data_IF_243970520237
#
_entry.id   IF_243970520237
#
_cell.length_a   1.000
_cell.length_b   1.000
_cell.length_c   1.000
_cell.angle_alpha   90.00
_cell.angle_beta   90.00
_cell.angle_gamma   90.00
#
_symmetry.space_group_name_H-M   'P 1'
#
loop_
_entity.id
_entity.type
_entity.pdbx_description
1 polymer ?
#
# COMPACT_ATOMS: atom_id res chain seq x y z
N UNK A 1 3.35 7.98 27.78
CA UNK A 1 2.09 7.33 27.88
C UNK A 1 1.73 6.29 27.20
N UNK A 2 0.81 5.67 27.20
CA UNK A 2 0.14 4.14 26.34
C UNK A 2 -0.55 5.14 25.29
N UNK A 3 -0.35 4.83 23.87
CA UNK A 3 -1.14 4.93 23.19
C UNK A 3 -1.60 3.84 22.73
N UNK A 4 -3.46 4.29 22.78
CA UNK A 4 -4.28 3.41 22.09
C UNK A 4 -4.20 2.47 20.97
N UNK A 5 -3.94 1.21 21.24
CA UNK A 5 -3.96 0.51 19.97
C UNK A 5 -2.10 0.50 19.16
N UNK A 6 -0.91 1.02 20.51
CA UNK A 6 0.09 0.87 19.78
C UNK A 6 0.73 -0.40 19.62
N UNK A 7 0.15 -1.29 20.54
CA UNK A 7 0.85 -3.09 19.90
C UNK A 7 -0.01 -3.26 18.77
N UNK A 8 -1.20 -2.93 18.52
CA UNK A 8 -1.78 -3.39 17.04
C UNK A 8 -0.92 -2.44 15.74
N UNK A 9 -0.66 -1.08 15.99
CA UNK A 9 0.06 -0.45 15.11
C UNK A 9 1.36 -1.48 14.77
N UNK A 10 2.11 -1.82 16.12
CA UNK A 10 3.58 -2.10 15.44
C UNK A 10 3.53 -3.64 14.97
N UNK A 11 2.06 -4.43 15.67
CA UNK A 11 2.11 -5.84 14.76
C UNK A 11 1.64 -5.51 13.27
N UNK A 12 0.94 -4.61 12.83
CA UNK A 12 0.86 -3.62 11.83
C UNK A 12 2.03 -3.57 10.33
N UNK A 13 2.33 -2.70 11.45
CA UNK A 13 3.68 -2.35 10.52
C UNK A 13 4.57 -3.78 10.50
N UNK A 14 4.76 -4.55 11.35
CA UNK A 14 5.21 -5.85 11.17
C UNK A 14 4.93 -6.64 9.54
N UNK A 15 3.66 -6.62 9.77
CA UNK A 15 2.93 -7.32 8.96
C UNK A 15 2.90 -6.60 7.27
N UNK A 16 3.16 -5.47 7.43
CA UNK A 16 3.32 -4.56 6.08
C UNK A 16 5.09 -4.95 5.65
N UNK A 17 5.83 -4.84 6.21
CA UNK A 17 7.26 -4.41 6.21
C UNK A 17 7.46 -6.20 5.66
N UNK A 18 7.00 -7.68 6.42
CA UNK A 18 7.35 -8.43 5.81
C UNK A 18 6.59 -9.00 5.00
N UNK A 19 5.08 -8.49 4.80
CA UNK A 19 4.45 -8.60 3.20
C UNK A 19 5.45 -7.86 2.27
N UNK A 20 5.81 -6.47 2.05
CA UNK A 20 6.89 -6.24 1.49
C UNK A 20 8.15 -6.98 0.68
N UNK A 21 8.42 -7.36 1.88
CA UNK A 21 10.12 -8.70 1.63
C UNK A 21 9.51 -9.22 0.75
N UNK A 22 8.49 -9.94 1.23
CA UNK A 22 7.91 -11.37 0.58
C UNK A 22 7.79 -11.27 -0.71
N UNK A 23 7.13 -10.27 -1.54
CA UNK A 23 6.74 -9.66 -2.12
C UNK A 23 7.76 -9.43 -3.16
N UNK A 24 9.16 -8.54 -2.60
CA UNK A 24 10.05 -8.52 -3.15
C UNK A 24 10.82 -9.89 -3.45
N UNK A 25 11.05 -10.91 -2.42
CA UNK A 25 11.61 -11.90 -2.77
C UNK A 25 10.60 -12.99 -4.51
N UNK A 26 9.70 -12.54 -3.97
CA UNK A 26 8.91 -13.77 -5.13
C UNK A 26 8.96 -13.02 -6.45
N UNK A 27 9.16 -11.73 -6.82
CA UNK A 27 9.77 -10.62 -8.08
C UNK A 27 11.22 -11.53 -8.21
N UNK A 28 11.57 -11.21 -7.74
CA UNK A 28 13.39 -11.60 -7.83
C UNK A 28 13.65 -13.20 -7.77
N UNK A 29 12.88 -13.93 -7.25
CA UNK A 29 12.89 -15.34 -7.43
C UNK A 29 12.51 -15.91 -8.92
N UNK A 30 11.41 -15.05 -9.79
CA UNK A 30 11.32 -14.90 -10.75
C UNK A 30 12.04 -14.60 -11.57
N UNK A 31 12.64 -13.51 -11.38
CA UNK A 31 13.70 -13.01 -12.55
C UNK A 31 14.66 -14.14 -12.24
N UNK A 32 15.25 -15.09 -11.16
CA UNK A 32 16.48 -15.64 -11.08
C UNK A 32 15.67 -16.84 -11.99
N UNK A 33 14.56 -17.81 -12.46
CA UNK A 33 13.93 -18.49 -12.76
C UNK A 33 13.92 -17.99 -14.25
N UNK A 34 14.70 -17.23 -14.89
CA UNK A 34 14.56 -16.72 -16.28
C UNK A 34 13.31 -16.44 -17.17
N UNK A 35 12.79 -16.16 -15.86
CA UNK A 35 11.28 -15.06 -16.59
C UNK A 35 11.71 -13.65 -17.15
N UNK A 36 11.47 -13.20 -18.01
CA UNK A 36 11.67 -12.10 -19.01
C UNK A 36 11.28 -10.75 -17.75
N UNK A 37 11.73 -10.06 -16.93
CA UNK A 37 10.65 -8.86 -16.28
C UNK A 37 10.29 -7.98 -17.00
N UNK A 38 8.64 -7.67 -17.03
CA UNK A 38 8.15 -6.82 -18.20
C UNK A 38 8.19 -5.67 -17.36
N UNK A 39 7.80 -4.57 -18.29
CA UNK A 39 7.76 -3.36 -17.30
C UNK A 39 6.64 -3.28 -16.30
N UNK A 40 5.61 -3.83 -16.73
CA UNK A 40 4.28 -4.07 -15.79
C UNK A 40 4.98 -5.28 -14.31
N UNK A 41 5.70 -6.21 -14.12
CA UNK A 41 6.65 -6.81 -13.41
C UNK A 41 6.94 -5.45 -11.80
N UNK A 42 7.91 -4.81 -12.74
CA UNK A 42 8.96 -3.55 -11.99
C UNK A 42 7.71 -2.52 -11.65
N UNK A 43 6.83 -1.83 -12.18
CA UNK A 43 6.02 -0.89 -11.75
C UNK A 43 5.20 -1.53 -10.51
N UNK A 44 4.88 -2.80 -10.44
CA UNK A 44 3.90 -3.53 -9.83
C UNK A 44 4.91 -3.43 -8.51
N UNK A 45 6.29 -4.18 -8.71
CA UNK A 45 7.53 -4.01 -7.15
C UNK A 45 7.27 -2.74 -6.92
N UNK A 46 7.41 -1.86 -7.69
CA UNK A 46 8.05 -0.47 -7.25
C UNK A 46 6.73 -0.22 -6.52
N UNK A 47 5.26 0.22 -7.26
CA UNK A 47 4.36 0.55 -6.67
C UNK A 47 3.67 -0.26 -5.02
N UNK A 48 4.23 -1.89 -5.15
CA UNK A 48 4.13 -2.18 -3.69
C UNK A 48 4.71 -1.92 -2.84
N UNK A 49 6.02 -1.92 -2.51
CA UNK A 49 7.01 -0.95 -2.16
C UNK A 49 6.36 0.24 -1.40
N UNK A 50 6.46 0.63 -2.08
CA UNK A 50 6.00 2.37 -1.74
C UNK A 50 5.28 2.47 -1.00
N UNK A 51 3.74 1.57 -1.10
CA UNK A 51 2.95 1.47 -0.42
C UNK A 51 2.78 1.18 0.55
N UNK A 52 3.50 -0.33 1.35
CA UNK A 52 4.07 -0.66 2.33
C UNK A 52 4.91 -0.08 2.97
N UNK A 53 6.13 0.82 2.22
CA UNK A 53 6.79 1.43 3.30
C UNK A 53 5.77 2.65 3.48
N UNK A 54 5.23 3.31 3.25
CA UNK A 54 3.85 4.39 3.35
C UNK A 54 3.46 3.81 4.73
N UNK A 55 2.63 3.01 4.54
CA UNK A 55 1.79 2.17 5.21
C UNK A 55 2.62 2.14 6.94
N UNK A 56 3.86 1.27 6.75
CA UNK A 56 4.71 0.96 7.75
C UNK A 56 4.67 2.50 8.22
N UNK A 57 5.40 2.93 7.70
CA UNK A 57 5.47 4.94 7.95
C UNK A 57 4.48 5.61 8.96
N UNK A 58 3.02 5.14 8.45
CA UNK A 58 2.17 5.67 9.30
C UNK A 58 1.78 5.06 10.44
N UNK A 59 2.37 3.47 10.06
CA UNK A 59 1.97 2.98 11.66
C UNK A 59 2.29 3.50 12.91
N UNK A 60 3.76 3.25 12.14
CA UNK A 60 5.35 4.01 13.27
C UNK A 60 4.89 5.37 13.76
N UNK A 61 3.93 6.53 12.68
CA UNK A 61 3.90 7.47 13.21
C UNK A 61 3.34 8.15 14.51
N UNK A 62 1.92 7.81 15.06
CA UNK A 62 1.83 7.99 16.05
C UNK A 62 2.86 7.96 17.77
N UNK A 63 3.42 6.56 17.56
CA UNK A 63 4.14 5.63 18.57
C UNK A 63 5.31 6.90 18.62
N UNK A 64 5.84 7.26 17.31
CA UNK A 64 6.97 8.44 17.15
C UNK A 64 6.62 9.69 18.27
N UNK A 65 5.27 9.79 17.66
CA UNK A 65 5.00 11.39 18.42
C UNK A 65 4.45 11.27 20.06
N UNK A 66 4.53 10.32 20.50
CA UNK A 66 4.19 10.02 21.45
C UNK A 66 5.70 9.79 22.67
N UNK A 67 6.48 9.26 21.89
CA UNK A 67 7.82 9.67 22.65
C UNK A 67 7.96 11.30 22.78
N UNK A 68 7.62 12.22 22.50
CA UNK A 68 8.00 13.68 22.20
C UNK A 68 6.74 14.39 23.18
N UNK A 69 5.81 13.41 24.16
CA UNK A 69 4.87 13.69 25.01
C UNK A 69 3.82 14.32 24.76
N UNK A 70 3.30 14.30 23.46
CA UNK A 70 2.53 15.49 22.80
C UNK A 70 1.09 14.77 23.38
N UNK A 71 0.44 15.83 23.31
CA UNK A 71 -1.14 15.30 23.75
C UNK A 71 -1.72 14.26 22.76
N UNK A 72 -2.63 13.29 23.04
CA UNK A 72 -3.32 12.40 22.15
C UNK A 72 -4.06 12.91 20.96
N UNK A 73 -4.52 14.32 21.36
CA UNK A 73 -5.57 14.53 20.39
C UNK A 73 -4.49 15.30 19.09
N UNK A 74 -3.74 15.80 19.31
CA UNK A 74 -2.00 16.27 18.26
C UNK A 74 -1.59 15.12 17.16
N UNK A 75 -1.55 14.28 18.98
CA UNK A 75 -0.93 12.73 17.86
C UNK A 75 -1.76 11.93 16.67
N UNK A 76 -3.13 12.16 16.93
CA UNK A 76 -4.20 11.49 15.89
C UNK A 76 -4.16 12.79 14.68
N UNK A 77 -3.86 13.97 15.07
CA UNK A 77 -4.32 15.19 14.06
C UNK A 77 -3.14 14.95 12.78
N UNK A 78 -1.83 15.31 13.99
CA UNK A 78 -0.42 15.21 12.74
C UNK A 78 -0.18 13.88 12.30
N UNK A 79 -0.70 13.01 13.04
CA UNK A 79 -0.42 11.75 11.87
C UNK A 79 -1.29 11.15 10.58
N UNK A 80 -2.64 11.49 11.10
CA UNK A 80 -3.88 11.17 10.09
C UNK A 80 -3.20 12.60 9.32
N UNK A 81 -3.36 13.66 9.35
CA UNK A 81 -2.82 14.40 8.21
C UNK A 81 -1.29 14.34 7.47
N UNK A 82 -0.64 13.93 8.14
CA UNK A 82 1.09 13.01 7.49
C UNK A 82 1.12 12.20 6.85
N UNK A 83 0.07 11.09 7.33
CA UNK A 83 -0.25 9.86 6.51
C UNK A 83 -1.25 10.17 5.46
N UNK A 84 -2.51 10.73 6.05
CA UNK A 84 -3.45 10.78 4.90
C UNK A 84 -3.32 11.53 3.25
N UNK A 85 -2.23 12.68 3.24
CA UNK A 85 -2.24 13.34 2.36
C UNK A 85 -0.70 12.39 1.12
N UNK A 86 -0.16 12.50 1.27
CA UNK A 86 0.55 11.45 0.82
C UNK A 86 0.25 10.05 -0.20
N UNK A 87 -1.01 9.11 1.17
CA UNK A 87 -1.30 8.30 0.98
C UNK A 87 -2.72 8.25 -0.42
N UNK A 88 -3.36 9.18 -0.13
CA UNK A 88 -4.19 9.42 -1.04
C UNK A 88 -3.72 9.89 -2.34
N UNK A 89 -2.61 10.76 -2.08
CA UNK A 89 -1.72 11.51 -3.57
C UNK A 89 -1.44 10.25 -4.57
N UNK A 90 -0.69 9.15 -3.86
CA UNK A 90 -0.39 8.09 -4.23
C UNK A 90 -1.56 6.96 -4.77
N UNK A 91 -3.00 6.83 -4.45
CA UNK A 91 -4.20 6.34 -4.34
C UNK A 91 -4.69 6.95 -5.68
N UNK A 92 -4.73 8.38 -5.74
CA UNK A 92 -5.63 8.88 -6.92
C UNK A 92 -4.57 8.96 -7.75
N UNK A 93 -3.37 8.88 -8.11
CA UNK A 93 -2.42 9.45 -8.76
C UNK A 93 -1.92 7.90 -9.72
N UNK A 94 -2.60 6.93 -8.52
CA UNK A 94 -2.14 5.17 -9.44
C UNK A 94 -2.75 5.18 -10.90
N UNK A 95 -3.86 5.36 -11.40
CA UNK A 95 -4.37 5.25 -12.68
C UNK A 95 -3.56 5.78 -13.82
N UNK A 96 -3.12 6.92 -13.45
CA UNK A 96 -2.50 7.65 -14.08
C UNK A 96 -0.70 7.18 -14.25
N UNK A 97 -0.33 6.88 -13.29
CA UNK A 97 1.21 6.55 -13.21
C UNK A 97 1.09 4.93 -13.92
N UNK A 98 0.41 4.26 -13.91
CA UNK A 98 -0.11 2.60 -14.70
C UNK A 98 0.09 3.12 -16.13
N UNK A 99 -0.63 4.38 -16.64
CA UNK A 99 -1.18 4.36 -17.54
C UNK A 99 0.01 4.83 -18.62
N UNK A 100 0.84 5.76 -17.95
CA UNK A 100 2.15 6.11 -18.23
C UNK A 100 3.38 5.16 -17.91
N UNK A 101 3.29 4.09 -17.26
CA UNK A 101 4.41 3.13 -17.26
C UNK A 101 3.80 2.11 -18.18
N UNK A 102 2.73 1.56 -18.64
CA UNK A 102 2.21 0.32 -18.97
C UNK A 102 1.86 0.21 -20.34
N UNK A 103 0.79 1.48 -19.90
CA UNK A 103 0.39 2.06 -21.71
C UNK A 103 -1.14 1.20 -21.47
N UNK A 104 -1.26 0.80 -20.48
CA UNK A 104 -2.86 0.52 -20.31
C UNK A 104 -3.55 1.15 -18.65
N UNK A 105 -4.73 0.91 -18.98
CA UNK A 105 -5.29 1.07 -17.49
C UNK A 105 -5.57 0.18 -16.47
N UNK A 106 -5.33 0.36 -15.67
CA UNK A 106 -5.98 -1.11 -14.24
C UNK A 106 -7.36 -1.64 -14.49
N UNK A 107 -6.85 -2.86 -14.46
CA UNK A 107 -8.39 -3.90 -14.28
C UNK A 107 -9.23 -3.04 -13.48
N UNK A 108 -10.50 -2.69 -13.79
CA UNK A 108 -11.86 -2.50 -13.01
C UNK A 108 -11.54 -3.05 -11.67
N UNK A 109 -11.53 -4.26 -11.13
CA UNK A 109 -11.50 -4.40 -9.70
C UNK A 109 -10.53 -4.17 -8.81
N UNK A 110 -9.51 -4.15 -9.33
CA UNK A 110 -7.82 -3.09 -8.81
C UNK A 110 -8.07 -1.82 -8.70
N UNK A 111 -8.64 -0.77 -9.81
CA UNK A 111 -9.51 0.38 -9.86
C UNK A 111 -10.12 0.76 -8.42
N UNK A 112 -11.58 -0.17 -8.36
CA UNK A 112 -12.39 0.15 -7.63
C UNK A 112 -11.35 -0.56 -5.76
N UNK A 113 -11.09 -1.63 -5.61
CA UNK A 113 -10.46 -2.32 -4.31
C UNK A 113 -9.68 -1.11 -3.98
N UNK A 114 -8.63 -1.06 -4.84
CA UNK A 114 -7.20 -0.55 -4.40
C UNK A 114 -7.22 1.23 -4.87
N UNK A 115 -7.84 1.67 -5.86
CA UNK A 115 -8.07 3.21 -5.61
C UNK A 115 -9.15 3.64 -4.77
N UNK A 116 -10.39 2.85 -5.79
CA UNK A 116 -11.76 3.84 -4.95
C UNK A 116 -11.69 3.93 -3.12
N UNK A 117 -12.11 2.57 -3.15
CA UNK A 117 -11.76 1.71 -2.01
C UNK A 117 -10.99 2.75 -1.16
N UNK A 118 -9.86 2.75 -1.11
CA UNK A 118 -8.53 2.81 -0.57
C UNK A 118 -8.77 4.18 -0.06
N UNK A 119 -8.88 4.76 -1.31
CA UNK A 119 -9.09 6.70 -1.00
C UNK A 119 -9.54 6.90 -0.16
N UNK A 120 -11.03 6.40 -0.32
CA UNK A 120 -12.15 7.02 0.49
C UNK A 120 -11.98 6.18 1.68
N UNK A 121 -11.24 5.28 2.08
CA UNK A 121 -11.03 4.82 3.55
C UNK A 121 -9.94 6.11 4.38
N UNK A 122 -9.05 6.11 3.43
CA UNK A 122 -8.00 7.28 3.67
C UNK A 122 -8.84 8.50 4.06
N UNK A 123 -9.74 8.98 2.96
CA UNK A 123 -10.47 10.62 3.10
C UNK A 123 -11.42 10.73 4.31
N UNK A 124 -12.03 9.45 4.44
CA UNK A 124 -12.93 9.04 5.29
C UNK A 124 -12.40 9.17 7.02
N UNK A 125 -11.31 8.63 7.41
CA UNK A 125 -10.71 8.80 8.30
C UNK A 125 -9.53 10.36 8.68
N UNK A 126 -9.30 10.81 7.72
CA UNK A 126 -9.04 12.16 7.64
C UNK A 126 -9.89 13.20 8.04
N UNK A 127 -11.36 13.08 7.43
CA UNK A 127 -12.33 14.10 7.98
C UNK A 127 -12.76 13.63 9.04
N UNK A 128 -12.66 12.41 9.84
CA UNK A 128 -13.43 12.12 11.38
C UNK A 128 -12.12 12.58 12.25
N UNK A 129 -10.92 12.56 12.05
CA UNK A 129 -10.04 12.62 12.72
C UNK A 129 -9.72 14.45 12.73
N UNK A 130 -10.30 14.91 11.73
CA UNK A 130 -10.32 16.99 11.87
C UNK A 130 -11.42 16.92 12.19
N UNK A 131 -12.84 16.51 12.02
CA UNK A 131 -13.80 16.69 12.54
C UNK A 131 -13.97 16.73 13.99
N UNK A 132 -12.90 15.60 15.02
CA UNK A 132 -12.79 15.95 16.58
C UNK A 132 -13.47 14.88 16.89
N UNK A 133 -13.77 14.06 15.85
CA UNK A 133 -14.38 12.44 16.77
C UNK A 133 -14.34 12.04 17.50
N UNK A 134 -14.64 10.83 18.64
CA UNK A 134 -14.19 10.35 19.89
C UNK A 134 -13.06 9.32 19.36
N UNK A 135 -13.73 8.32 18.17
CA UNK A 135 -13.23 7.24 18.58
C UNK A 135 -11.59 7.63 17.07
N UNK A 136 -10.52 8.19 17.27
CA UNK A 136 -10.02 8.68 16.21
C UNK A 136 -8.86 7.63 15.89
N UNK A 137 -8.43 6.95 16.78
CA UNK A 137 -7.69 6.14 16.74
C UNK A 137 -7.89 4.34 16.01
N UNK A 138 -9.21 4.80 16.35
CA UNK A 138 -10.18 3.83 15.88
C UNK A 138 -10.37 3.58 14.08
N UNK A 139 -10.41 4.80 13.82
CA UNK A 139 -10.47 5.49 12.34
C UNK A 139 -9.26 5.51 11.85
N UNK A 140 -8.44 6.33 12.26
CA UNK A 140 -6.77 5.99 11.40
C UNK A 140 -6.24 3.95 11.26
N UNK A 141 -6.37 3.05 12.59
CA UNK A 141 -5.58 2.12 12.51
C UNK A 141 -6.77 1.23 11.72
N UNK A 142 -8.00 1.91 11.11
CA UNK A 142 -9.10 1.20 10.61
C UNK A 142 -8.38 1.43 9.15
N UNK A 143 -8.37 2.84 8.65
CA UNK A 143 -7.98 3.50 7.36
C UNK A 143 -6.44 2.15 7.23
N UNK A 144 -5.39 2.11 8.00
CA UNK A 144 -4.25 1.78 7.67
C UNK A 144 -4.74 0.01 7.15
N UNK A 145 -5.22 -0.93 8.29
CA UNK A 145 -5.51 -1.64 7.95
C UNK A 145 -6.67 -2.15 6.37
N UNK A 146 -7.14 -1.23 6.21
CA UNK A 146 -8.33 -1.24 5.14
C UNK A 146 -7.00 -1.25 3.99
N UNK A 147 -6.37 -0.12 4.00
CA UNK A 147 -5.26 0.29 2.80
C UNK A 147 -4.49 -0.55 2.42
N UNK A 148 -3.61 -1.29 3.81
CA UNK A 148 -3.04 -2.55 3.81
C UNK A 148 -3.77 -3.93 3.06
N UNK A 149 -4.78 -4.42 3.26
CA UNK A 149 -5.89 -5.36 2.57
C UNK A 149 -5.92 -4.99 0.98
N UNK A 150 -6.49 -3.62 0.97
CA UNK A 150 -6.28 -3.12 -0.98
C UNK A 150 -5.37 -3.36 -1.44
N UNK A 151 -4.15 -3.55 -1.01
CA UNK A 151 -3.06 -3.20 -1.16
C UNK A 151 -2.37 -4.85 -1.80
N UNK A 152 -2.80 -5.55 -0.89
CA UNK A 152 -2.55 -6.99 -1.16
C UNK A 152 -3.35 -7.48 -2.17
N UNK A 153 -4.94 -7.31 -1.90
CA UNK A 153 -5.27 -7.30 -3.31
C UNK A 153 -5.31 -7.19 -5.06
N UNK A 154 -4.14 -5.73 -4.56
CA UNK A 154 -3.73 -5.50 -5.73
C UNK A 154 -2.99 -5.85 -6.41
N UNK A 155 -2.01 -6.52 -5.34
CA UNK A 155 -0.41 -7.68 -5.39
C UNK A 155 -1.13 -8.71 -6.25
N UNK A 156 -1.85 -9.45 -5.22
CA UNK A 156 -2.32 -10.55 -5.79
C UNK A 156 -3.42 -10.90 -7.53
N UNK A 157 -3.88 -9.89 -7.13
CA UNK A 157 -5.07 -9.53 -8.96
C UNK A 157 -3.95 -9.16 -9.51
N UNK A 158 -2.83 -8.71 -9.77
CA UNK A 158 -1.63 -8.07 -10.86
C UNK A 158 -0.63 -9.58 -10.77
N UNK A 159 -0.69 -10.56 -9.71
CA UNK A 159 0.38 -11.60 -9.63
C UNK A 159 -0.83 -12.69 -10.70
N UNK A 160 -1.93 -12.84 -10.73
CA UNK A 160 -3.10 -13.62 -11.48
C UNK A 160 -2.85 -13.60 -12.85
N UNK A 161 -3.23 -11.94 -13.58
CA UNK A 161 -2.82 -11.34 -14.73
C UNK A 161 -1.22 -11.93 -15.40
N UNK A 162 -0.22 -12.02 -14.09
CA UNK A 162 1.52 -12.12 -14.66
C UNK A 162 1.10 -13.68 -14.96
N UNK A 163 0.71 -14.74 -14.06
CA UNK A 163 0.90 -16.17 -14.25
C UNK A 163 -0.17 -16.41 -15.05
N UNK A 164 -1.06 -15.76 -16.01
CA UNK A 164 -1.64 -15.98 -16.88
C UNK A 164 -1.14 -16.10 -18.43
N UNK A 165 0.16 -14.95 -18.23
CA UNK A 165 1.27 -14.74 -19.72
C UNK A 165 1.29 -15.95 -19.72
N UNK A 166 1.38 -16.52 -20.80
CA UNK A 166 2.46 -17.58 -21.57
C UNK A 166 3.93 -17.58 -21.62
N UNK A 167 4.76 -18.39 -21.00
CA UNK A 167 5.87 -18.00 -20.90
C UNK A 167 6.38 -18.31 -22.48
N UNK A 168 6.41 -17.15 -23.13
CA UNK A 168 6.81 -16.87 -24.56
C UNK A 168 8.55 -17.49 -24.04
N UNK A 169 8.62 -18.90 -24.98
CA UNK A 169 10.09 -19.77 -25.16
C UNK A 169 10.32 -18.67 -26.64
N UNK A 170 11.58 -19.01 -26.29
CA UNK A 170 12.64 -18.18 -27.48
C UNK A 170 12.42 -18.75 -28.78
N UNK A 171 12.41 -18.36 -29.68
CA UNK A 171 12.04 -18.86 -31.08
C UNK A 171 13.39 -20.00 -31.46
N UNK A 172 12.61 -21.31 -31.99
CA UNK A 172 13.91 -22.11 -32.16
C UNK A 172 14.73 -21.26 -33.18
N UNK A 173 16.24 -21.56 -33.34
CA UNK A 173 17.46 -21.23 -33.90
C UNK A 173 16.84 -21.39 -35.57
N UNK A 174 16.95 -20.47 -36.52
CA UNK A 174 17.03 -20.39 -37.91
C UNK A 174 17.83 -21.89 -38.12
N UNK A 175 17.49 -22.96 -39.00
CA UNK A 175 17.61 -24.29 -39.39
C UNK A 175 18.73 -23.66 -40.85
#
# INVERSE_FOLDING_TARGET
MDIKGAAFLFTLAGLMITFAGLSALLLVLRQSAGARVSRLDRYIAKTVMTYMFSLTAGALLPPLLALYDMPEDLIWRVAGVGFAVPMAALQVSYPVRRRMAVGSAPPFAVYAIFVVLGSAATLAMLAYIVAGFEYRAAAYISALTVDFFTVIYGFVAALDIIMLQPLELPDPPPL
#
